data_IF_177130245469
#
_entry.id   IF_177130245469
#
_cell.length_a   1.000
_cell.length_b   1.000
_cell.length_c   1.000
_cell.angle_alpha   90.00
_cell.angle_beta   90.00
_cell.angle_gamma   90.00
#
_symmetry.space_group_name_H-M   'P 1'
#
loop_
_entity.id
_entity.type
_entity.pdbx_description
1 polymer ?
#
# COMPACT_ATOMS: atom_id res chain seq x y z
N UNK A 1 -4.63 -8.31 13.57
CA UNK A 1 -5.53 -7.54 12.44
C UNK A 1 -6.58 -7.34 13.62
N UNK A 2 -6.78 -5.70 13.44
CA UNK A 2 -7.84 -5.44 14.32
C UNK A 2 -9.04 -4.71 13.50
N UNK A 3 -8.95 -4.26 12.15
CA UNK A 3 -9.68 -3.96 11.47
C UNK A 3 -9.00 -4.66 9.55
N UNK A 4 -10.32 -4.56 8.84
CA UNK A 4 -10.06 -5.10 8.08
C UNK A 4 -11.15 -4.16 7.14
N UNK A 5 -10.34 -3.60 5.60
CA UNK A 5 -11.78 -2.95 4.77
C UNK A 5 -11.11 -3.09 3.21
N UNK A 6 -11.38 -4.76 2.80
CA UNK A 6 -10.83 -5.00 1.68
C UNK A 6 -11.78 -4.17 0.22
N UNK A 7 -12.98 -3.38 0.86
CA UNK A 7 -13.77 -2.42 -0.41
C UNK A 7 -13.14 -1.27 -0.57
N UNK A 8 -12.26 -0.96 0.73
CA UNK A 8 -11.08 0.36 0.17
C UNK A 8 -9.70 -0.12 0.06
N UNK A 9 -9.22 -1.16 0.31
CA UNK A 9 -8.06 -2.02 0.02
C UNK A 9 -7.22 -1.47 1.28
N UNK A 10 -7.24 -1.38 2.42
CA UNK A 10 -6.53 -1.24 3.47
C UNK A 10 -6.62 -2.65 4.75
N UNK A 11 -5.79 -2.88 5.51
CA UNK A 11 -5.63 -3.27 6.95
C UNK A 11 -5.69 -2.40 8.21
N UNK A 12 -6.14 -2.31 9.00
CA UNK A 12 -5.38 -1.92 10.48
C UNK A 12 -4.76 -2.90 11.39
N UNK A 13 -3.49 -3.00 11.80
CA UNK A 13 -2.34 -4.01 12.55
C UNK A 13 -3.04 -3.93 14.02
N UNK A 14 -2.46 -4.55 14.68
CA UNK A 14 -2.46 -4.55 16.47
C UNK A 14 -1.57 -4.11 16.81
N UNK A 15 -0.60 -3.30 16.31
CA UNK A 15 0.44 -2.63 16.36
C UNK A 15 0.69 -0.88 15.61
N UNK A 16 -1.01 -0.77 15.54
CA UNK A 16 -1.17 0.11 14.85
C UNK A 16 -0.82 0.89 13.64
N UNK A 17 -0.05 -0.34 12.77
CA UNK A 17 0.06 0.18 11.44
C UNK A 17 -1.45 0.08 10.61
N UNK A 18 -1.21 0.93 9.78
CA UNK A 18 -2.00 0.72 8.39
C UNK A 18 -1.48 0.18 7.06
N UNK A 19 -1.85 -0.75 6.88
CA UNK A 19 -1.39 -1.90 5.24
C UNK A 19 -2.09 -1.17 4.39
N UNK A 20 -2.00 -1.12 3.19
CA UNK A 20 -2.50 -0.82 1.78
C UNK A 20 -2.22 -1.87 0.96
N UNK A 21 -3.12 -2.38 -0.01
CA UNK A 21 -3.26 -3.56 -1.03
C UNK A 21 -2.25 -3.37 -2.13
N UNK A 22 -1.62 -1.82 -2.14
CA UNK A 22 -0.47 -1.88 -3.19
C UNK A 22 1.05 -2.13 -2.36
N UNK A 23 1.00 -2.50 -1.29
CA UNK A 23 1.93 -2.56 0.06
C UNK A 23 2.74 -1.33 0.46
N UNK A 24 1.86 0.02 0.33
CA UNK A 24 2.40 1.19 0.94
C UNK A 24 1.82 0.76 2.68
N UNK A 25 2.31 1.40 3.79
CA UNK A 25 1.67 1.26 4.69
C UNK A 25 1.55 2.71 5.49
N UNK A 26 1.21 3.38 6.72
CA UNK A 26 0.78 4.46 7.18
C UNK A 26 1.19 3.61 8.36
N UNK A 27 2.69 4.01 8.97
CA UNK A 27 3.15 4.10 10.59
C UNK A 27 2.51 4.57 11.69
N UNK A 28 2.56 4.32 13.25
CA UNK A 28 1.89 4.32 13.84
C UNK A 28 2.79 5.64 14.03
N UNK A 29 4.05 6.32 13.97
CA UNK A 29 4.70 7.85 14.16
C UNK A 29 4.02 8.28 12.98
N UNK A 30 3.16 8.36 11.98
CA UNK A 30 2.47 9.10 10.62
C UNK A 30 3.68 8.94 9.70
N UNK A 31 4.79 7.99 9.67
CA UNK A 31 5.73 7.97 8.60
C UNK A 31 4.77 7.20 7.19
N UNK A 32 5.31 7.17 6.25
CA UNK A 32 4.76 6.76 5.38
C UNK A 32 5.83 5.78 4.47
N UNK A 33 5.39 4.67 3.92
CA UNK A 33 5.94 3.70 3.28
C UNK A 33 5.29 3.45 2.33
N UNK A 34 6.15 3.69 1.20
CA UNK A 34 5.82 4.26 -0.55
C UNK A 34 5.02 3.02 -1.25
N UNK A 35 4.35 3.22 -1.73
CA UNK A 35 3.75 1.84 -2.34
C UNK A 35 5.60 1.05 -3.47
N UNK A 36 5.41 -0.25 -3.28
CA UNK A 36 6.13 -1.10 -4.21
C UNK A 36 5.75 -1.05 -5.73
N UNK A 37 5.94 -0.12 -6.26
CA UNK A 37 5.10 0.07 -8.02
C UNK A 37 6.09 -0.72 -8.79
N UNK A 38 6.05 -1.68 -9.32
CA UNK A 38 6.96 -2.30 -9.91
C UNK A 38 7.21 -1.04 -11.29
N UNK A 39 8.27 -0.78 -11.52
CA UNK A 39 9.38 0.40 -12.40
C UNK A 39 8.20 0.08 -13.64
N UNK A 40 7.42 0.80 -14.26
CA UNK A 40 6.55 0.73 -15.27
C UNK A 40 7.63 0.24 -16.71
N UNK A 41 7.71 -1.09 -16.78
CA UNK A 41 8.44 -1.19 -18.19
C UNK A 41 7.81 -0.31 -19.33
N UNK A 42 8.81 0.08 -19.96
CA UNK A 42 8.96 1.06 -20.92
C UNK A 42 7.85 0.74 -22.18
N UNK A 43 6.60 0.77 -21.95
CA UNK A 43 5.75 0.98 -22.72
C UNK A 43 6.34 1.22 -24.10
N UNK A 44 6.75 0.07 -24.99
CA UNK A 44 7.08 0.52 -26.15
C UNK A 44 5.65 0.81 -26.61
N UNK A 45 5.73 2.38 -27.60
CA UNK A 45 4.33 2.42 -28.51
C UNK A 45 4.70 1.78 -29.58
N UNK A 46 4.23 1.04 -30.22
CA UNK A 46 4.07 -0.04 -31.18
C UNK A 46 3.77 1.12 -32.20
N UNK A 47 4.84 1.73 -33.73
CA UNK A 47 4.62 2.13 -34.75
C UNK A 47 3.75 1.94 -35.38
#
# INVERSE_FOLDING_TARGET
>A
MVAAHPEQGWSLLCDGVIVFDDSGALLPDGRVVAPHRAPAGRIAMAA
#
